data_IF_786919301535
#
_entry.id   IF_786919301535
#
_cell.length_a   1.000
_cell.length_b   1.000
_cell.length_c   1.000
_cell.angle_alpha   90.00
_cell.angle_beta   90.00
_cell.angle_gamma   90.00
#
_symmetry.space_group_name_H-M   'P 1'
#
loop_
_entity.id
_entity.type
_entity.pdbx_description
1 polymer ?
#
# COMPACT_ATOMS: atom_id res chain seq x y z
N UNK A 1 -8.97 -14.57 2.06
CA UNK A 1 -10.38 -14.55 2.82
C UNK A 1 -10.01 -14.73 4.45
N UNK A 2 -10.34 -13.74 4.92
CA UNK A 2 -9.68 -13.37 6.51
C UNK A 2 -10.85 -14.44 7.19
N UNK A 3 -10.75 -14.94 8.23
CA UNK A 3 -11.43 -16.00 9.08
C UNK A 3 -11.90 -15.09 9.76
N UNK A 4 -11.82 -13.87 10.09
CA UNK A 4 -12.40 -13.07 11.01
C UNK A 4 -13.73 -13.00 10.65
N UNK A 5 -13.99 -12.86 9.41
CA UNK A 5 -15.24 -12.69 8.35
C UNK A 5 -16.37 -13.55 8.61
N UNK A 6 -15.84 -14.51 8.88
CA UNK A 6 -16.62 -16.18 9.14
C UNK A 6 -17.12 -16.11 10.54
N UNK A 7 -16.48 -15.58 11.74
CA UNK A 7 -16.53 -15.82 12.60
C UNK A 7 -17.64 -14.51 13.23
N UNK A 8 -17.69 -13.79 12.78
CA UNK A 8 -19.19 -12.78 12.93
C UNK A 8 -19.71 -11.97 11.33
N UNK A 9 -20.29 -12.47 10.56
CA UNK A 9 -20.97 -11.67 9.18
C UNK A 9 -21.52 -10.64 9.33
N UNK A 10 -22.08 -10.31 10.73
CA UNK A 10 -23.07 -8.89 10.31
C UNK A 10 -21.68 -7.95 11.13
N UNK A 11 -19.98 -7.70 11.13
CA UNK A 11 -19.23 -7.15 11.67
C UNK A 11 -18.33 -6.73 10.31
N UNK A 12 -18.07 -5.12 10.26
CA UNK A 12 -16.96 -4.46 9.69
C UNK A 12 -16.18 -5.01 9.46
N UNK A 13 -15.50 -5.67 8.64
CA UNK A 13 -14.10 -6.15 8.85
C UNK A 13 -13.08 -5.65 7.64
N UNK A 14 -12.03 -5.34 8.30
CA UNK A 14 -10.97 -5.14 7.22
C UNK A 14 -9.47 -5.40 7.20
N UNK A 15 -8.32 -6.38 6.38
CA UNK A 15 -7.26 -5.93 6.34
C UNK A 15 -6.13 -5.37 5.39
N UNK A 16 -5.15 -5.10 5.60
CA UNK A 16 -3.94 -4.44 4.77
C UNK A 16 -4.78 -4.62 2.91
N UNK A 17 -4.83 -5.92 2.89
CA UNK A 17 -4.70 -6.52 1.95
C UNK A 17 -6.30 -6.13 1.20
N UNK A 18 -7.33 -6.36 1.49
CA UNK A 18 -8.70 -6.10 1.19
C UNK A 18 -9.05 -4.54 1.20
N UNK A 19 -8.24 -3.79 2.26
CA UNK A 19 -8.28 -2.65 2.03
C UNK A 19 -7.26 -1.40 0.88
N UNK A 20 -6.21 -2.22 0.81
CA UNK A 20 -5.31 -2.27 -0.56
C UNK A 20 -6.35 -2.27 -1.75
N UNK A 21 -6.97 -3.25 -2.34
CA UNK A 21 -8.08 -3.44 -3.12
C UNK A 21 -9.18 -2.56 -3.32
N UNK A 22 -9.60 -2.40 -1.91
CA UNK A 22 -10.78 -1.34 -2.37
C UNK A 22 -10.35 -0.09 -2.89
N UNK A 23 -8.91 0.61 -1.84
CA UNK A 23 -8.75 1.78 -2.33
C UNK A 23 -8.36 1.78 -3.69
N UNK A 24 -7.57 0.94 -4.49
CA UNK A 24 -7.40 0.75 -5.56
C UNK A 24 -8.58 1.05 -6.54
N UNK A 25 -9.28 0.31 -5.93
CA UNK A 25 -10.37 0.54 -6.92
C UNK A 25 -11.57 1.71 -6.80
N UNK A 26 -11.45 2.31 -5.70
CA UNK A 26 -11.91 3.62 -5.33
C UNK A 26 -11.26 4.33 -6.25
N UNK A 27 -10.00 4.76 -6.69
CA UNK A 27 -9.63 5.25 -7.09
C UNK A 27 -9.18 4.79 -8.45
N UNK A 28 -9.76 4.09 -9.20
CA UNK A 28 -9.91 3.54 -10.87
C UNK A 28 -8.69 3.31 -11.21
N UNK A 29 -7.75 2.85 -10.28
CA UNK A 29 -6.33 2.61 -10.51
C UNK A 29 -6.12 0.78 -10.73
N UNK A 30 -5.57 0.68 -12.15
CA UNK A 30 -5.51 -0.84 -12.78
C UNK A 30 -3.93 -1.10 -12.85
N UNK A 31 -3.21 -0.04 -13.32
CA UNK A 31 -1.63 -0.38 -13.34
C UNK A 31 -0.85 0.10 -11.91
N UNK A 32 -0.06 -0.62 -11.42
CA UNK A 32 0.67 -0.26 -10.16
C UNK A 32 2.59 -1.05 -10.28
N UNK A 33 2.86 -0.43 -9.32
CA UNK A 33 4.25 -0.58 -9.42
C UNK A 33 4.00 -1.34 -7.46
N UNK A 34 4.89 -2.34 -7.71
CA UNK A 34 5.12 -2.88 -5.99
C UNK A 34 6.48 -2.50 -5.60
N UNK A 35 6.17 -2.18 -4.15
CA UNK A 35 7.38 -2.28 -3.38
C UNK A 35 7.16 -2.85 -1.86
N UNK A 36 8.13 -3.74 -1.64
CA UNK A 36 8.38 -4.77 -0.11
C UNK A 36 9.25 -4.90 0.65
N UNK A 37 9.47 -4.66 2.16
CA UNK A 37 10.82 -5.07 2.42
C UNK A 37 11.14 -6.76 2.35
N UNK A 38 10.24 -7.30 2.13
CA UNK A 38 10.62 -8.88 2.44
C UNK A 38 11.39 -9.47 1.23
N UNK A 39 12.22 -10.50 1.79
CA UNK A 39 12.47 -11.50 0.80
C UNK A 39 11.73 -11.77 -0.18
N UNK A 40 12.60 -12.17 -1.58
CA UNK A 40 12.10 -12.18 -3.13
C UNK A 40 11.40 -13.24 -2.78
N UNK A 41 10.55 -14.37 -2.02
CA UNK A 41 9.61 -15.48 -1.91
C UNK A 41 8.37 -14.41 -1.79
N UNK A 42 8.50 -13.70 -0.70
CA UNK A 42 7.27 -13.17 -0.25
C UNK A 42 6.78 -11.82 -1.24
N UNK A 43 7.59 -11.31 -1.56
CA UNK A 43 7.52 -10.73 -2.75
C UNK A 43 6.41 -10.84 -3.62
N UNK A 44 7.71 -11.87 -4.47
CA UNK A 44 6.59 -12.63 -5.66
C UNK A 44 5.18 -13.09 -4.51
N UNK A 45 4.96 -13.42 -3.85
CA UNK A 45 3.31 -14.08 -3.24
C UNK A 45 2.61 -12.48 -3.42
N UNK A 46 3.05 -11.36 -3.04
CA UNK A 46 2.37 -10.49 -2.39
C UNK A 46 1.96 -9.84 -4.22
N UNK A 47 2.82 -9.84 -4.89
CA UNK A 47 2.87 -9.41 -6.61
C UNK A 47 1.93 -10.37 -7.38
N UNK A 48 1.70 -11.72 -7.02
CA UNK A 48 1.11 -12.98 -7.54
C UNK A 48 -0.54 -12.35 -6.82
N UNK A 49 -0.79 -12.28 -5.78
CA UNK A 49 -1.63 -12.05 -5.15
C UNK A 49 -2.61 -10.54 -5.92
N UNK A 50 -1.82 -9.26 -6.22
CA UNK A 50 -2.59 -8.25 -7.24
C UNK A 50 -2.99 -8.35 -8.59
N UNK A 51 -1.78 -9.53 -9.18
CA UNK A 51 -2.50 -10.47 -10.34
C UNK A 51 -3.53 -11.18 -9.98
N UNK A 52 -3.90 -11.69 -9.36
CA UNK A 52 -5.26 -12.50 -9.33
C UNK A 52 -6.26 -11.83 -8.92
N UNK A 53 -5.83 -10.45 -8.42
CA UNK A 53 -6.82 -9.54 -8.08
C UNK A 53 -7.06 -8.41 -9.48
N UNK A 54 -6.45 -9.21 -10.57
CA UNK A 54 -7.15 -8.42 -11.83
C UNK A 54 -6.15 -7.32 -11.84
N UNK A 55 -5.19 -6.72 -11.03
CA UNK A 55 -4.33 -5.66 -11.36
C UNK A 55 -3.22 -5.56 -12.55
N UNK A 56 -2.54 -5.54 -13.09
CA UNK A 56 -1.54 -4.75 -14.15
C UNK A 56 -0.07 -4.71 -12.80
N UNK A 57 0.66 -5.22 -12.78
CA UNK A 57 1.54 -5.26 -12.06
C UNK A 57 3.05 -5.01 -13.05
N UNK A 58 3.15 -3.69 -12.81
CA UNK A 58 4.33 -2.87 -13.66
C UNK A 58 5.64 -3.40 -14.03
N UNK A 59 5.59 -3.41 -12.84
CA UNK A 59 7.24 -3.50 -11.86
C UNK A 59 7.16 -3.80 -10.61
N UNK A 60 8.36 -4.26 -10.19
CA UNK A 60 8.25 -4.32 -8.32
C UNK A 60 9.87 -4.53 -7.79
N UNK A 61 9.99 -4.23 -6.99
CA UNK A 61 11.13 -3.95 -6.07
C UNK A 61 11.13 -4.37 -4.48
N UNK A 62 11.92 -5.07 -4.03
CA UNK A 62 12.20 -5.11 -2.74
C UNK A 62 13.68 -5.35 -2.05
N UNK A 63 13.64 -5.09 -0.60
CA UNK A 63 14.81 -4.94 0.00
C UNK A 63 15.52 -6.09 0.42
N UNK A 64 14.93 -7.46 0.19
CA UNK A 64 15.01 -8.78 1.09
C UNK A 64 15.51 -8.76 2.27
N UNK A 65 14.68 -8.42 3.12
CA UNK A 65 15.08 -8.50 4.82
C UNK A 65 14.03 -9.37 5.07
N UNK A 66 15.07 -10.20 5.68
CA UNK A 66 14.22 -11.48 6.87
C UNK A 66 13.24 -10.90 7.64
N UNK A 67 13.66 -10.25 8.74
CA UNK A 67 13.78 -9.52 10.33
C UNK A 67 12.36 -8.13 10.19
N UNK A 68 11.20 -9.01 10.82
CA UNK A 68 10.59 -7.69 11.13
C UNK A 68 10.97 -7.09 11.86
N UNK A 69 11.89 -6.86 12.94
CA UNK A 69 12.77 -6.38 13.55
C UNK A 69 13.84 -5.12 13.00
N UNK A 70 14.27 -5.23 11.69
CA UNK A 70 14.93 -4.82 11.18
C UNK A 70 14.19 -3.87 10.33
N UNK A 71 13.13 -4.44 9.50
CA UNK A 71 11.95 -3.79 8.87
C UNK A 71 11.64 -2.10 9.23
N UNK A 72 11.57 -2.27 10.15
CA UNK A 72 11.00 -1.03 11.36
C UNK A 72 12.19 0.00 11.60
N UNK A 73 13.32 -0.42 11.32
CA UNK A 73 14.47 0.10 11.29
C UNK A 73 14.88 0.90 10.11
N UNK A 74 14.38 0.38 9.17
CA UNK A 74 14.91 1.53 7.82
C UNK A 74 14.67 2.70 7.84
N UNK A 75 15.35 3.55 7.82
CA UNK A 75 16.27 5.02 7.75
C UNK A 75 14.11 5.60 6.47
N UNK A 76 13.39 6.14 6.93
CA UNK A 76 12.77 6.95 5.87
C UNK A 76 13.41 7.71 4.66
N UNK A 77 13.98 8.74 4.94
CA UNK A 77 15.10 9.18 4.11
C UNK A 77 15.99 7.98 2.65
N UNK A 78 16.31 7.02 3.39
CA UNK A 78 16.35 5.78 2.75
C UNK A 78 15.49 5.61 1.72
N UNK A 79 14.25 5.38 2.27
CA UNK A 79 13.46 4.60 1.77
C UNK A 79 12.72 5.87 0.92
N UNK A 80 12.67 7.30 1.00
CA UNK A 80 12.57 7.97 0.04
C UNK A 80 13.11 7.83 -1.38
N UNK A 81 14.35 7.98 -1.40
CA UNK A 81 15.72 7.46 -2.33
C UNK A 81 15.46 6.60 -2.81
N UNK A 82 14.99 5.03 -2.16
CA UNK A 82 14.45 4.06 -3.29
C UNK A 82 13.57 4.19 -3.99
N UNK A 83 12.63 4.72 -3.44
CA UNK A 83 11.25 4.42 -3.88
C UNK A 83 10.95 5.41 -5.03
N UNK A 84 12.16 6.41 -4.93
CA UNK A 84 11.80 7.78 -5.97
C UNK A 84 12.72 7.14 -7.10
N UNK A 85 13.78 6.53 -6.96
CA UNK A 85 14.51 5.85 -8.11
C UNK A 85 14.04 4.54 -9.11
N UNK A 86 13.62 3.71 -8.13
CA UNK A 86 12.88 2.37 -8.46
C UNK A 86 12.11 2.73 -10.07
N UNK A 87 12.20 1.52 -11.17
CA UNK A 87 11.57 1.92 -12.12
C UNK A 87 10.23 1.13 -11.91
N UNK A 88 9.23 1.99 -11.64
CA UNK A 88 8.04 1.92 -12.12
C UNK A 88 6.84 1.57 -13.00
N UNK A 89 7.86 1.37 -14.11
CA UNK A 89 6.87 1.65 -15.36
C UNK A 89 6.24 2.35 -15.98
N UNK A 90 4.62 1.88 -16.35
CA UNK A 90 4.05 2.76 -16.84
C UNK A 90 2.07 2.82 -15.48
N UNK A 91 2.93 2.46 -14.18
CA UNK A 91 2.00 2.39 -12.99
C UNK A 91 1.15 3.72 -12.85
N UNK A 92 -0.25 3.83 -12.85
CA UNK A 92 -0.69 4.71 -12.25
C UNK A 92 -0.54 5.03 -10.75
N UNK A 93 -0.03 4.32 -9.97
CA UNK A 93 0.13 3.86 -8.11
C UNK A 93 1.10 3.02 -8.32
N UNK A 94 1.92 3.52 -6.89
CA UNK A 94 3.06 2.41 -6.24
C UNK A 94 2.67 2.28 -4.97
N UNK A 95 2.52 0.82 -4.87
CA UNK A 95 1.94 0.35 -3.82
C UNK A 95 3.02 -0.42 -2.87
N UNK A 96 2.64 0.36 -1.38
CA UNK A 96 4.40 -0.35 -0.81
C UNK A 96 3.58 -0.92 0.91
N UNK A 97 3.71 -2.37 -0.02
CA UNK A 97 3.04 -3.69 0.82
C UNK A 97 4.33 -3.70 1.98
N UNK A 98 3.85 -3.39 3.80
CA UNK A 98 4.42 -3.74 4.75
C UNK A 98 3.77 -2.87 5.81
N UNK A 99 2.91 -3.26 7.25
CA UNK A 99 2.83 -2.36 8.15
C UNK A 99 4.01 -2.01 9.09
N UNK A 100 5.12 -2.80 8.90
CA UNK A 100 6.34 -2.31 10.04
C UNK A 100 6.96 -1.07 9.01
N UNK A 101 6.93 -0.96 8.08
CA UNK A 101 8.06 -0.05 6.91
C UNK A 101 7.18 1.79 7.94
N UNK A 102 8.26 2.37 8.03
CA UNK A 102 7.92 4.18 8.58
C UNK A 102 7.66 4.92 7.48
N UNK A 103 6.99 4.60 6.36
CA UNK A 103 6.40 5.03 5.06
C UNK A 103 5.21 6.38 4.93
N UNK A 104 4.61 6.78 6.26
CA UNK A 104 3.50 7.20 6.52
C UNK A 104 3.86 8.64 6.29
N UNK A 105 4.93 8.79 7.02
CA UNK A 105 5.92 10.38 6.89
C UNK A 105 5.86 11.05 5.25
N UNK A 106 6.60 10.00 4.65
CA UNK A 106 6.97 10.18 2.93
C UNK A 106 5.74 10.34 1.85
N UNK A 107 5.32 9.56 2.74
CA UNK A 107 3.85 9.22 1.14
C UNK A 107 3.31 11.09 0.25
N UNK A 108 3.57 11.32 1.02
CA UNK A 108 3.11 12.76 0.56
C UNK A 108 4.05 13.76 -0.37
N UNK A 109 5.02 13.11 -0.05
CA UNK A 109 6.65 13.79 -0.31
C UNK A 109 6.62 12.76 -1.53
N UNK A 110 6.62 11.81 -1.56
CA UNK A 110 6.60 10.59 -2.80
C UNK A 110 5.62 11.02 -3.89
N UNK A 111 4.18 10.95 -3.70
CA UNK A 111 3.15 11.44 -4.75
C UNK A 111 3.32 13.07 -5.26
N UNK A 112 4.26 14.00 -4.46
CA UNK A 112 4.55 15.49 -5.47
C UNK A 112 5.66 14.65 -6.11
N UNK A 113 7.04 14.08 -5.69
CA UNK A 113 7.51 14.08 -7.00
C UNK A 113 7.60 12.85 -7.99
N UNK A 114 6.78 11.63 -7.91
CA UNK A 114 6.48 10.97 -8.63
C UNK A 114 5.60 11.08 -9.69
N UNK A 115 4.82 12.46 -9.49
CA UNK A 115 3.24 12.36 -9.86
C UNK A 115 2.47 10.85 -9.95
N UNK A 116 2.37 10.39 -8.63
CA UNK A 116 1.22 8.59 -8.97
C UNK A 116 0.87 9.02 -7.63
N UNK A 117 -0.30 8.11 -7.74
CA UNK A 117 -0.79 7.83 -6.27
C UNK A 117 0.31 6.99 -5.79
N UNK A 118 0.48 7.10 -4.08
CA UNK A 118 1.31 6.73 -3.35
C UNK A 118 0.45 6.25 -2.30
N UNK A 119 -0.08 4.63 -2.33
CA UNK A 119 -0.61 4.17 -0.81
C UNK A 119 0.79 2.95 -0.38
N UNK A 120 0.12 2.97 0.87
CA UNK A 120 1.01 2.04 1.79
C UNK A 120 -0.13 0.96 2.88
N UNK A 121 0.30 0.07 2.91
CA UNK A 121 -0.71 -1.24 3.69
C UNK A 121 -1.03 0.13 5.18
N UNK A 122 -0.27 0.42 5.89
CA UNK A 122 -1.29 1.30 6.94
C UNK A 122 -2.12 2.19 6.52
N UNK A 123 -1.44 3.37 5.83
CA UNK A 123 -2.59 4.27 5.21
C UNK A 123 -4.16 3.54 4.68
N UNK A 124 -3.95 2.59 3.58
CA UNK A 124 -5.06 2.06 2.90
C UNK A 124 -5.81 1.18 4.30
N UNK A 125 -5.18 0.69 5.58
CA UNK A 125 -5.95 0.05 6.16
C UNK A 125 -7.13 1.11 7.05
N UNK A 126 -5.91 2.42 7.35
CA UNK A 126 -6.76 3.35 7.92
C UNK A 126 -7.83 4.24 7.36
N UNK A 127 -7.48 3.95 6.35
CA UNK A 127 -8.51 4.81 5.30
C UNK A 127 -9.74 3.51 4.80
N UNK A 128 -9.74 2.71 4.96
CA UNK A 128 -10.96 1.65 4.70
C UNK A 128 -11.32 1.52 5.93
N UNK A 129 -11.31 1.75 6.94
CA UNK A 129 -11.64 0.98 8.56
C UNK A 129 -12.15 2.72 8.29
N UNK A 130 -11.98 3.91 8.31
CA UNK A 130 -12.50 5.23 8.24
C UNK A 130 -13.91 5.03 7.40
N UNK A 131 -13.88 4.89 6.00
CA UNK A 131 -14.80 4.69 5.19
C UNK A 131 -15.91 3.42 5.45
N UNK A 132 -15.67 2.55 6.55
CA UNK A 132 -16.32 0.82 7.05
C UNK A 132 -17.42 2.10 8.22
N UNK A 133 -16.37 2.68 9.17
CA UNK A 133 -17.54 3.51 10.18
C UNK A 133 -17.92 4.90 10.24
N UNK A 134 -17.96 5.78 8.45
CA UNK A 134 -18.53 6.29 7.91
C UNK A 134 -17.95 7.72 8.34
N UNK A 135 -16.78 7.55 8.30
CA UNK A 135 -15.98 8.85 9.00
C UNK A 135 -14.88 9.37 7.81
N UNK A 136 -15.44 9.91 6.81
CA UNK A 136 -15.41 10.51 5.29
C UNK A 136 -14.79 11.64 5.90
N UNK A 137 -13.85 12.17 6.54
CA UNK A 137 -13.10 13.44 6.64
C UNK A 137 -11.83 13.26 5.95
N UNK A 138 -11.69 14.42 5.15
CA UNK A 138 -10.16 14.46 4.39
C UNK A 138 -9.13 15.04 5.91
N UNK A 139 -8.55 14.36 5.99
CA UNK A 139 -6.61 13.73 6.70
C UNK A 139 -5.75 14.36 5.16
N UNK A 140 -5.30 15.67 6.08
CA UNK A 140 -4.20 16.42 5.08
C UNK A 140 -2.73 15.95 5.54
N UNK A 141 -2.04 15.72 4.85
CA UNK A 141 -0.13 15.08 5.12
C UNK A 141 -0.02 13.59 5.07
N UNK A 142 -1.02 13.13 4.71
CA UNK A 142 -1.26 11.55 4.54
C UNK A 142 -1.15 11.04 3.01
N UNK A 143 -1.07 11.70 2.06
CA UNK A 143 -1.40 11.46 0.48
C UNK A 143 -2.34 11.98 -0.18
N UNK A 144 -2.86 11.54 -1.28
CA UNK A 144 -4.02 11.95 -1.73
C UNK A 144 -5.29 10.77 -1.75
N UNK A 145 -5.03 9.63 -1.33
CA UNK A 145 -6.05 9.01 -0.54
C UNK A 145 -7.19 9.05 0.15
N UNK A 146 -6.74 10.01 1.15
CA UNK A 146 -7.76 10.73 2.23
C UNK A 146 -8.32 12.02 2.06
N UNK A 147 -8.03 12.53 0.91
CA UNK A 147 -8.80 13.67 -0.10
C UNK A 147 -9.18 13.24 -1.53
N UNK A 148 -9.82 11.94 -1.61
CA UNK A 148 -10.46 11.28 -2.45
C UNK A 148 -11.66 11.35 -2.35
N UNK A 149 -12.33 12.05 -2.16
CA UNK A 149 -14.19 12.12 -1.83
C UNK A 149 -14.88 12.20 -2.48
#
# INVERSE_FOLDING_TARGET
>A
MCIRDSAKPSSKVTTPSTAAIAALKKLNIKKISIFTPYPQKLNNQVVSFFKDEKFQVTSNSYLDIDSDSDIWKVDPDFLYEVLTNMDHGDADAVFISCTALPVLQIIQKLEKNLNKFVLSSNQVLIWDTLEKIGQNNSISGFGKLFNSN
#
